data_IF_012885341558
#
_entry.id   IF_012885341558
#
_cell.length_a   1.000
_cell.length_b   1.000
_cell.length_c   1.000
_cell.angle_alpha   90.00
_cell.angle_beta   90.00
_cell.angle_gamma   90.00
#
_symmetry.space_group_name_H-M   'P 1'
#
loop_
_entity.id
_entity.type
_entity.pdbx_description
1 polymer ?
#
# COMPACT_ATOMS: atom_id res chain seq x y z
N UNK A 1 26.34 -9.79 19.42
CA UNK A 1 25.02 -8.81 19.56
C UNK A 1 23.95 -9.58 19.14
N UNK A 2 22.83 -9.92 19.53
CA UNK A 2 21.30 -10.18 18.49
C UNK A 2 21.26 -9.12 17.69
N UNK A 3 21.42 -9.62 16.56
CA UNK A 3 21.40 -8.64 15.37
C UNK A 3 20.40 -7.57 15.69
N UNK A 4 20.50 -6.34 15.38
CA UNK A 4 19.57 -5.32 15.94
C UNK A 4 18.85 -5.04 14.52
N UNK A 5 17.45 -5.48 14.52
CA UNK A 5 16.87 -5.66 13.46
C UNK A 5 16.39 -4.37 12.77
N UNK A 6 16.52 -2.99 13.64
CA UNK A 6 16.18 -1.87 13.28
C UNK A 6 17.42 -1.14 12.56
N UNK A 7 18.59 -1.70 12.81
CA UNK A 7 19.85 -1.49 12.16
C UNK A 7 20.15 -2.36 10.62
N UNK A 8 19.82 -3.55 10.91
CA UNK A 8 19.64 -4.36 9.55
C UNK A 8 18.88 -3.70 8.54
N UNK A 9 17.76 -3.60 8.83
CA UNK A 9 16.30 -3.09 7.78
C UNK A 9 17.00 -1.32 7.29
N UNK A 10 17.59 -0.32 8.22
CA UNK A 10 18.05 0.54 7.65
C UNK A 10 19.34 0.80 6.93
N UNK A 11 20.21 -0.38 7.11
CA UNK A 11 21.53 -0.27 6.20
C UNK A 11 20.89 -1.04 4.92
N UNK A 12 19.94 -1.82 4.72
CA UNK A 12 19.07 -2.08 3.42
C UNK A 12 18.28 -0.92 2.93
N UNK A 13 18.28 0.68 3.13
CA UNK A 13 17.50 1.75 2.43
C UNK A 13 18.62 2.08 1.65
N UNK A 14 18.44 3.12 0.14
CA UNK A 14 19.01 3.79 -0.07
C UNK A 14 19.39 5.16 1.08
N UNK A 15 20.52 6.05 0.50
CA UNK A 15 20.34 7.55 0.88
C UNK A 15 19.31 8.54 0.94
N UNK A 16 18.74 7.88 0.03
CA UNK A 16 17.59 8.83 -0.64
C UNK A 16 16.58 8.49 0.75
N UNK A 17 16.04 6.98 0.73
CA UNK A 17 15.03 6.36 1.56
C UNK A 17 15.48 6.58 3.43
N UNK A 18 16.65 6.83 3.60
CA UNK A 18 17.13 7.43 5.05
C UNK A 18 16.87 9.10 5.03
N UNK A 19 16.95 9.43 4.26
CA UNK A 19 16.42 10.81 4.30
C UNK A 19 14.52 11.46 3.76
N UNK A 20 14.54 10.44 3.49
CA UNK A 20 12.78 10.66 3.50
C UNK A 20 12.66 10.20 4.48
N UNK A 21 12.70 8.32 5.45
CA UNK A 21 12.45 8.42 6.44
C UNK A 21 13.03 9.52 7.45
N UNK A 22 13.48 9.89 7.54
CA UNK A 22 14.16 10.87 8.29
C UNK A 22 12.96 12.40 8.42
N UNK A 23 12.52 13.22 7.16
CA UNK A 23 11.32 13.43 7.03
C UNK A 23 10.07 12.98 7.64
N UNK A 24 10.09 11.67 7.40
CA UNK A 24 8.91 10.46 8.08
C UNK A 24 9.07 11.24 9.88
N UNK A 25 9.75 10.91 10.38
CA UNK A 25 10.30 10.64 11.40
C UNK A 25 9.87 12.09 12.00
N UNK A 26 10.48 13.29 11.56
CA UNK A 26 10.07 14.60 11.98
C UNK A 26 8.56 15.18 11.78
N UNK A 27 7.57 14.47 11.27
CA UNK A 27 6.82 14.79 11.08
C UNK A 27 5.56 14.62 11.75
N UNK A 28 5.00 15.62 12.58
CA UNK A 28 4.10 15.65 14.05
C UNK A 28 2.93 14.79 13.53
N UNK A 29 2.28 14.56 12.63
CA UNK A 29 1.03 13.43 12.16
C UNK A 29 1.76 12.51 12.33
N UNK A 30 3.20 11.55 12.05
CA UNK A 30 3.14 10.59 12.39
C UNK A 30 3.72 9.82 13.30
N UNK A 31 5.13 10.96 14.07
CA UNK A 31 5.68 10.39 14.89
C UNK A 31 6.00 11.77 15.99
N UNK A 32 5.52 11.82 17.07
CA UNK A 32 5.45 13.18 18.50
C UNK A 32 6.43 12.79 19.48
N UNK A 33 7.17 11.47 19.22
CA UNK A 33 8.70 10.92 20.22
C UNK A 33 9.57 10.92 19.71
N UNK A 34 10.03 12.45 20.16
CA UNK A 34 11.24 12.87 19.89
C UNK A 34 12.57 11.78 20.76
N UNK A 35 12.50 11.18 21.14
CA UNK A 35 13.66 10.30 21.82
C UNK A 35 13.88 9.09 20.55
N UNK A 36 12.61 8.68 19.54
CA UNK A 36 12.73 8.16 18.40
C UNK A 36 13.63 8.18 17.06
N UNK A 37 12.96 9.75 16.94
CA UNK A 37 14.04 10.77 16.16
C UNK A 37 15.31 10.94 16.31
N UNK A 38 15.36 10.90 18.05
CA UNK A 38 16.94 11.27 18.28
C UNK A 38 17.63 9.75 18.39
N UNK A 39 17.23 8.54 18.47
CA UNK A 39 17.78 7.38 18.30
C UNK A 39 17.95 7.17 16.67
N UNK A 40 17.00 7.57 15.79
CA UNK A 40 17.19 7.35 14.31
C UNK A 40 18.41 8.47 14.06
N UNK A 41 18.07 9.33 14.27
CA UNK A 41 19.49 10.49 13.89
C UNK A 41 21.11 9.95 14.64
N UNK A 42 20.99 9.04 15.06
CA UNK A 42 22.47 8.38 15.55
C UNK A 42 22.69 7.28 15.18
N UNK A 43 21.62 6.22 14.93
CA UNK A 43 21.39 5.74 13.62
C UNK A 43 22.17 5.90 12.22
N UNK A 44 21.26 6.91 11.82
CA UNK A 44 21.87 7.45 10.31
C UNK A 44 23.17 8.05 10.04
N UNK A 45 23.69 8.77 11.03
CA UNK A 45 25.18 8.85 11.70
C UNK A 45 26.26 7.92 11.06
N UNK A 46 25.88 7.04 11.70
CA UNK A 46 26.64 5.65 11.88
C UNK A 46 26.37 5.03 10.39
N UNK A 47 25.33 4.82 9.83
CA UNK A 47 25.19 4.74 8.18
C UNK A 47 25.69 4.99 7.41
N UNK A 48 25.57 6.32 7.39
CA UNK A 48 26.39 7.37 6.35
C UNK A 48 27.95 7.16 6.75
N UNK A 49 28.32 7.29 7.83
CA UNK A 49 30.08 6.82 7.98
C UNK A 49 30.55 5.78 7.85
N UNK A 50 29.66 4.24 7.73
CA UNK A 50 29.85 3.47 7.31
C UNK A 50 30.59 2.16 8.56
N UNK A 51 30.32 3.19 9.84
CA UNK A 51 30.83 2.99 11.12
C UNK A 51 29.92 1.80 11.88
N UNK A 52 28.82 1.31 11.54
CA UNK A 52 27.81 0.78 12.35
C UNK A 52 28.76 -0.46 13.19
N UNK A 53 29.21 -0.92 12.96
CA UNK A 53 30.41 -1.79 13.82
C UNK A 53 30.72 -1.00 15.62
N UNK A 54 30.70 0.06 14.99
CA UNK A 54 31.09 0.79 16.57
C UNK A 54 30.04 1.01 17.33
N UNK A 55 28.57 0.58 16.85
CA UNK A 55 27.45 0.95 17.58
C UNK A 55 27.05 -0.16 18.58
N UNK A 56 27.23 0.33 19.99
CA UNK A 56 26.71 -0.58 20.54
C UNK A 56 25.65 0.03 21.74
N UNK A 57 24.42 -0.63 21.94
CA UNK A 57 23.24 -0.45 22.62
C UNK A 57 23.74 0.47 23.91
N UNK A 58 24.72 0.58 24.81
CA UNK A 58 24.95 0.89 25.82
C UNK A 58 25.18 2.37 25.50
N UNK A 59 25.89 2.25 24.14
CA UNK A 59 26.52 3.49 24.14
C UNK A 59 25.37 4.49 23.21
N UNK A 60 24.30 3.82 22.44
CA UNK A 60 23.25 4.61 21.91
C UNK A 60 22.38 5.17 23.09
N UNK A 61 22.48 4.28 24.20
CA UNK A 61 21.88 4.55 25.68
C UNK A 61 22.41 6.00 26.26
N UNK A 62 23.44 6.07 26.26
CA UNK A 62 23.89 6.83 26.84
C UNK A 62 24.41 8.32 25.79
N UNK A 63 23.59 8.08 24.95
CA UNK A 63 23.66 9.09 23.93
C UNK A 63 22.37 10.04 24.11
N UNK A 64 21.26 8.71 23.94
CA UNK A 64 20.17 9.41 23.73
C UNK A 64 19.28 9.86 25.56
N UNK A 65 19.65 9.00 26.48
CA UNK A 65 19.69 9.30 28.01
C UNK A 65 20.85 9.47 28.73
N UNK A 66 21.03 10.31 28.99
CA UNK A 66 22.47 11.02 29.59
C UNK A 66 22.07 11.25 30.84
N UNK A 67 23.43 10.35 31.61
CA UNK A 67 23.09 10.03 33.01
C UNK A 67 22.19 9.44 33.39
N UNK A 68 21.63 8.64 32.66
CA UNK A 68 20.94 7.23 33.16
C UNK A 68 21.78 6.13 33.10
N UNK A 69 21.47 5.00 34.04
CA UNK A 69 21.56 3.71 33.71
C UNK A 69 21.86 2.95 32.78
N UNK A 70 21.56 2.01 32.12
CA UNK A 70 21.10 1.36 30.63
C UNK A 70 19.60 0.39 31.04
N UNK A 71 18.97 0.86 30.75
CA UNK A 71 17.41 -0.06 30.82
C UNK A 71 17.18 -1.11 29.21
N UNK A 72 17.60 -2.08 29.33
CA UNK A 72 17.64 -2.76 28.32
C UNK A 72 16.18 -3.11 27.59
N UNK A 73 14.95 -2.78 28.87
CA UNK A 73 13.78 -3.34 28.15
C UNK A 73 13.07 -2.09 27.65
N UNK A 74 13.34 -0.66 28.55
CA UNK A 74 13.22 0.28 27.90
C UNK A 74 13.94 0.62 26.28
N UNK A 75 14.82 0.24 25.97
CA UNK A 75 16.08 0.22 24.83
C UNK A 75 15.10 -0.53 23.75
N UNK A 76 14.89 -1.98 24.35
CA UNK A 76 13.97 -2.85 23.35
C UNK A 76 12.44 -2.07 22.58
N UNK A 77 12.21 -1.91 23.92
CA UNK A 77 10.91 -0.93 23.05
C UNK A 77 11.02 -0.38 22.60
N UNK A 78 11.96 0.85 22.44
CA UNK A 78 12.43 2.12 21.58
C UNK A 78 12.91 1.55 20.08
N UNK A 79 13.28 0.48 20.11
CA UNK A 79 13.80 -0.46 18.87
C UNK A 79 12.70 -0.83 18.03
N UNK A 80 11.68 -1.28 18.76
CA UNK A 80 10.50 -1.71 18.62
C UNK A 80 9.56 -1.16 17.71
N UNK A 81 9.48 0.02 18.40
CA UNK A 81 8.81 1.15 18.21
C UNK A 81 9.25 2.02 17.10
N UNK A 82 10.37 2.24 16.82
CA UNK A 82 11.27 2.71 15.68
C UNK A 82 10.88 1.60 14.67
N UNK A 83 10.79 0.08 14.46
CA UNK A 83 10.81 -0.44 13.39
C UNK A 83 9.28 -0.34 13.11
N UNK A 84 8.24 -0.54 13.91
CA UNK A 84 6.83 -0.05 13.45
C UNK A 84 7.00 1.56 12.77
N UNK A 85 7.94 2.19 12.76
CA UNK A 85 7.54 3.56 11.88
C UNK A 85 8.06 3.60 10.81
N UNK A 86 9.12 2.38 10.73
CA UNK A 86 9.89 2.34 9.10
C UNK A 86 8.89 1.42 8.68
N UNK A 87 8.27 0.58 9.36
CA UNK A 87 7.18 -0.38 8.50
C UNK A 87 6.30 0.32 7.90
N UNK A 88 5.42 1.66 8.61
CA UNK A 88 4.52 2.91 8.11
C UNK A 88 5.17 3.25 7.39
N UNK A 89 6.44 3.50 7.28
CA UNK A 89 7.11 4.66 6.15
C UNK A 89 7.33 3.83 4.94
N UNK A 90 7.90 2.85 4.50
CA UNK A 90 7.44 1.61 3.97
C UNK A 90 6.31 1.46 2.60
N UNK A 91 5.04 1.20 3.70
CA UNK A 91 4.10 1.16 3.35
C UNK A 91 3.53 2.71 2.55
N UNK A 92 4.04 3.72 3.55
CA UNK A 92 2.99 4.87 2.52
C UNK A 92 4.11 5.27 1.25
N UNK A 93 5.27 5.03 1.46
CA UNK A 93 6.12 5.33 0.21
C UNK A 93 5.82 3.88 -0.76
N UNK A 94 5.39 2.87 -0.65
CA UNK A 94 4.35 1.87 -1.41
C UNK A 94 3.43 2.45 -2.15
N UNK A 95 2.69 2.75 -1.01
CA UNK A 95 1.13 3.52 -1.68
C UNK A 95 1.41 4.31 -2.25
N UNK A 96 2.34 5.50 -2.19
CA UNK A 96 2.75 6.97 -2.79
C UNK A 96 3.01 6.60 -4.48
N UNK A 97 3.20 5.55 -5.06
CA UNK A 97 3.57 4.93 -6.41
C UNK A 97 2.57 4.42 -6.92
N UNK A 98 1.67 4.00 -6.20
CA UNK A 98 0.04 3.60 -6.52
C UNK A 98 -0.98 4.34 -6.71
N UNK A 99 -0.48 5.34 -8.12
CA UNK A 99 -1.04 6.13 -8.46
C UNK A 99 -3.05 5.90 -8.40
N UNK A 100 -3.42 4.78 -9.50
CA UNK A 100 -5.05 4.41 -9.27
C UNK A 100 -5.01 3.71 -8.45
N UNK A 101 -4.52 2.82 -7.18
CA UNK A 101 -5.22 2.72 -5.69
C UNK A 101 -5.50 4.03 -5.29
N UNK A 102 -4.77 4.83 -4.92
CA UNK A 102 -4.80 6.52 -4.60
C UNK A 102 -6.00 7.00 -5.03
N UNK A 103 -6.15 6.90 -6.28
CA UNK A 103 -7.07 8.01 -6.79
C UNK A 103 -8.40 7.31 -6.01
N UNK A 104 -8.97 5.91 -6.12
CA UNK A 104 -9.62 5.05 -5.64
C UNK A 104 -10.15 5.34 -3.98
N UNK A 105 -8.73 5.33 -3.29
CA UNK A 105 -9.46 5.81 -1.99
C UNK A 105 -9.35 7.07 -1.75
N UNK A 106 -8.87 8.68 -2.69
CA UNK A 106 -9.50 9.38 -2.09
C UNK A 106 -10.67 9.91 -2.68
N UNK A 107 -11.27 8.92 -3.91
CA UNK A 107 -13.12 9.51 -3.64
C UNK A 107 -13.62 8.38 -3.33
N UNK A 108 -13.50 7.20 -2.24
CA UNK A 108 -13.76 6.72 -1.53
C UNK A 108 -13.62 7.38 0.17
N UNK A 109 -12.89 7.96 0.09
CA UNK A 109 -12.39 8.82 1.35
C UNK A 109 -13.51 10.28 1.18
N UNK A 110 -13.27 11.14 0.02
CA UNK A 110 -14.24 12.31 -0.35
C UNK A 110 -15.99 11.59 0.38
N UNK A 111 -16.38 10.86 -0.66
CA UNK A 111 -17.76 9.83 -0.44
C UNK A 111 -17.79 9.93 0.79
N UNK A 112 -17.14 9.60 1.52
CA UNK A 112 -17.94 8.72 3.58
C UNK A 112 -17.86 10.16 3.97
N UNK A 113 -17.36 11.48 3.51
CA UNK A 113 -17.44 12.42 4.23
C UNK A 113 -18.04 13.23 3.54
N UNK A 114 -18.55 13.30 2.02
CA UNK A 114 -19.74 13.64 1.39
C UNK A 114 -18.91 15.25 1.06
N UNK A 115 -17.82 14.99 0.88
CA UNK A 115 -16.88 15.98 0.02
C UNK A 115 -16.65 16.60 -1.40
N UNK A 116 -18.59 16.80 -1.54
CA UNK A 116 -18.79 16.54 -2.82
C UNK A 116 -18.18 17.43 -4.40
N UNK A 117 -17.51 18.86 -3.37
CA UNK A 117 -16.67 19.72 -4.61
C UNK A 117 -15.19 19.07 -4.60
N UNK A 118 -14.99 18.23 -4.13
CA UNK A 118 -13.80 17.55 -4.49
C UNK A 118 -13.81 15.86 -5.63
N UNK A 119 -15.22 16.21 -6.18
CA UNK A 119 -15.67 14.96 -6.60
C UNK A 119 -14.84 14.92 -8.41
N UNK A 120 -15.08 16.35 -8.76
CA UNK A 120 -15.01 16.21 -10.39
C UNK A 120 -13.61 16.52 -10.50
N UNK A 121 -12.61 16.90 -9.75
CA UNK A 121 -10.92 17.04 -9.98
C UNK A 121 -10.52 15.37 -9.57
N UNK A 122 -11.39 14.99 -8.18
CA UNK A 122 -10.47 13.00 -8.27
C UNK A 122 -10.81 12.39 -9.27
N UNK A 123 -12.49 12.30 -10.23
CA UNK A 123 -12.46 11.81 -11.10
C UNK A 123 -12.00 12.26 -12.52
N UNK A 124 -11.37 13.76 -12.72
CA UNK A 124 -10.41 13.79 -13.90
C UNK A 124 -9.30 13.43 -13.77
N UNK A 125 -8.94 13.48 -12.37
CA UNK A 125 -7.26 12.56 -11.90
C UNK A 125 -7.51 11.06 -12.69
N UNK A 126 -8.54 10.59 -12.44
CA UNK A 126 -9.11 9.08 -12.20
C UNK A 126 -8.92 8.68 -13.87
N UNK A 127 -9.73 9.76 -14.65
CA UNK A 127 -10.07 9.17 -16.04
C UNK A 127 -8.44 9.55 -16.73
N UNK A 128 -7.81 10.35 -16.64
CA UNK A 128 -6.53 11.00 -16.72
C UNK A 128 -5.49 9.37 -16.51
N UNK A 129 -5.29 8.69 -15.45
CA UNK A 129 -4.55 7.91 -15.24
C UNK A 129 -4.87 6.71 -15.91
N UNK A 130 -6.08 6.85 -16.29
CA UNK A 130 -7.17 5.19 -16.96
C UNK A 130 -6.56 5.58 -17.91
N UNK A 131 -6.31 6.41 -19.01
CA UNK A 131 -5.52 7.17 -20.20
C UNK A 131 -4.22 6.88 -20.50
N UNK A 132 -3.35 6.79 -19.62
CA UNK A 132 -1.84 6.63 -19.12
C UNK A 132 -1.29 5.83 -18.83
N UNK A 133 -2.16 4.28 -18.54
CA UNK A 133 -1.76 3.28 -17.97
C UNK A 133 -1.51 2.21 -19.33
N UNK A 134 -0.65 1.82 -19.73
CA UNK A 134 0.21 1.08 -20.55
C UNK A 134 -0.22 -0.48 -20.04
N UNK A 135 -0.23 -0.73 -18.41
CA UNK A 135 -0.16 -2.26 -17.83
C UNK A 135 -1.64 -2.04 -17.47
N UNK A 136 -2.61 -3.06 -18.41
CA UNK A 136 -3.64 -3.66 -17.96
C UNK A 136 -4.04 -4.88 -17.44
N UNK A 137 -2.73 -4.97 -16.32
CA UNK A 137 -2.98 -6.18 -15.21
C UNK A 137 -4.10 -6.82 -14.67
N UNK A 138 -4.19 -7.55 -14.53
CA UNK A 138 -4.95 -8.00 -13.06
C UNK A 138 -5.41 -6.97 -11.94
N UNK A 139 -4.58 -6.48 -11.87
CA UNK A 139 -4.15 -5.35 -10.44
C UNK A 139 -5.09 -4.20 -11.35
N UNK A 140 -5.15 -4.06 -12.22
CA UNK A 140 -5.16 -2.91 -12.83
C UNK A 140 -6.62 -2.60 -13.12
N UNK A 141 -7.72 -3.76 -13.47
CA UNK A 141 -8.98 -4.03 -13.29
C UNK A 141 -9.44 -4.70 -12.23
N UNK A 142 -8.78 -4.59 -11.04
CA UNK A 142 -9.47 -4.57 -9.38
C UNK A 142 -9.98 -2.86 -9.19
N UNK A 143 -8.54 -2.38 -9.50
CA UNK A 143 -8.66 -0.93 -9.58
C UNK A 143 -10.03 -0.12 -10.10
N UNK A 144 -10.32 -0.77 -11.30
CA UNK A 144 -11.48 -0.04 -11.78
C UNK A 144 -12.33 -0.50 -11.69
N UNK A 145 -12.72 -1.89 -11.13
CA UNK A 145 -14.02 -2.21 -10.32
C UNK A 145 -14.33 -1.33 -9.10
N UNK A 146 -13.00 -1.34 -8.24
CA UNK A 146 -13.14 -0.60 -6.95
C UNK A 146 -13.79 0.89 -7.34
N UNK A 147 -13.31 1.53 -8.28
CA UNK A 147 -13.41 2.80 -8.86
C UNK A 147 -14.96 2.85 -9.15
N UNK A 148 -15.62 2.05 -10.08
CA UNK A 148 -16.81 1.82 -10.33
C UNK A 148 -17.77 1.98 -9.03
N UNK A 149 -17.30 1.09 -8.46
CA UNK A 149 -18.22 0.69 -6.80
C UNK A 149 -18.26 1.92 -6.17
N UNK A 150 -17.34 2.84 -6.21
CA UNK A 150 -17.24 4.03 -5.61
C UNK A 150 -18.22 4.63 -5.72
N UNK A 151 -18.18 5.14 -7.47
CA UNK A 151 -19.16 5.93 -8.36
C UNK A 151 -20.58 5.46 -8.10
N UNK A 152 -20.79 4.46 -8.14
CA UNK A 152 -21.60 3.90 -7.75
C UNK A 152 -22.73 3.91 -6.57
N UNK A 153 -21.65 3.79 -5.58
CA UNK A 153 -22.41 4.13 -3.87
C UNK A 153 -22.43 5.69 -4.20
N UNK A 154 -21.13 6.84 -5.08
CA UNK A 154 -21.98 8.12 -4.84
C UNK A 154 -23.18 8.93 -5.36
N UNK A 155 -23.80 7.82 -6.41
CA UNK A 155 -24.75 8.06 -6.77
C UNK A 155 -26.40 7.91 -6.34
N UNK A 156 -26.07 6.50 -5.52
CA UNK A 156 -27.10 5.62 -4.77
C UNK A 156 -26.99 6.80 -3.50
N UNK A 157 -26.16 7.54 -2.97
CA UNK A 157 -26.44 8.25 -1.95
C UNK A 157 -26.95 9.92 -2.24
N UNK A 158 -26.64 10.46 -3.34
CA UNK A 158 -27.11 11.49 -3.95
C UNK A 158 -28.82 11.15 -4.51
N UNK A 159 -29.17 9.68 -5.18
CA UNK A 159 -30.52 10.14 -5.08
C UNK A 159 -31.29 10.12 -3.50
N UNK A 160 -30.99 9.12 -2.81
CA UNK A 160 -31.62 9.55 -1.93
C UNK A 160 -31.84 10.70 -1.05
N UNK A 161 -31.23 12.12 -1.73
CA UNK A 161 -31.29 13.06 -1.08
C UNK A 161 -32.25 14.40 -2.09
N UNK A 162 -32.51 13.66 -3.39
CA UNK A 162 -33.28 13.99 -4.31
C UNK A 162 -33.93 13.26 -4.79
N UNK A 163 -35.58 13.84 -4.89
CA UNK A 163 -36.88 12.92 -4.53
C UNK A 163 -37.39 13.17 -6.41
N UNK A 164 -37.04 13.71 -7.36
CA UNK A 164 -36.81 13.74 -8.41
C UNK A 164 -35.72 13.27 -9.64
N UNK A 165 -34.88 12.04 -9.13
CA UNK A 165 -34.37 11.84 -10.42
C UNK A 165 -34.79 10.19 -11.25
N UNK A 166 -34.89 10.54 -12.56
CA UNK A 166 -35.29 9.58 -13.44
C UNK A 166 -33.87 8.43 -13.50
N UNK A 167 -34.44 7.16 -13.62
CA UNK A 167 -33.59 6.24 -13.64
C UNK A 167 -32.39 6.27 -14.91
N UNK A 168 -32.86 7.12 -15.73
CA UNK A 168 -32.36 7.29 -16.87
C UNK A 168 -30.84 7.61 -17.08
N UNK A 169 -30.19 8.48 -16.00
CA UNK A 169 -28.55 8.56 -15.85
C UNK A 169 -28.09 6.99 -15.36
N UNK A 170 -26.97 6.08 -16.69
CA UNK A 170 -26.79 4.96 -16.96
C UNK A 170 -25.73 4.38 -15.03
N UNK A 171 -26.49 3.91 -14.92
CA UNK A 171 -26.24 2.88 -14.12
C UNK A 171 -24.69 1.92 -14.29
N UNK A 172 -23.46 2.72 -13.68
CA UNK A 172 -22.51 1.72 -14.07
C UNK A 172 -22.19 0.57 -13.77
N UNK A 173 -23.32 -0.74 -13.04
CA UNK A 173 -23.58 -2.07 -12.74
C UNK A 173 -22.50 -2.55 -13.92
N UNK A 174 -22.81 -2.21 -15.49
CA UNK A 174 -22.01 -3.10 -16.21
C UNK A 174 -20.72 -3.31 -16.33
N UNK A 175 -20.23 -1.83 -16.26
CA UNK A 175 -19.03 -1.80 -15.90
C UNK A 175 -18.35 -2.23 -14.23
N UNK A 176 -19.23 -2.39 -13.63
CA UNK A 176 -18.39 -3.05 -12.24
C UNK A 176 -18.44 -3.99 -12.38
N UNK A 177 -19.31 -5.28 -13.22
CA UNK A 177 -19.51 -6.76 -13.45
C UNK A 177 -18.28 -7.00 -14.40
N UNK A 178 -17.86 -5.89 -15.99
CA UNK A 178 -17.36 -6.62 -16.71
C UNK A 178 -15.29 -6.55 -15.93
N UNK A 179 -15.63 -4.83 -15.29
CA UNK A 179 -14.19 -5.08 -14.60
C UNK A 179 -14.01 -6.23 -13.51
N UNK A 180 -15.06 -6.74 -12.47
CA UNK A 180 -14.35 -7.58 -11.82
C UNK A 180 -14.24 -9.01 -12.67
N UNK A 181 -15.17 -9.33 -13.25
CA UNK A 181 -15.35 -10.46 -14.48
C UNK A 181 -13.70 -10.51 -15.03
N UNK A 182 -12.97 -9.29 -15.53
CA UNK A 182 -12.24 -9.42 -16.42
C UNK A 182 -10.50 -10.02 -14.91
N UNK A 183 -10.93 -8.74 -13.72
CA UNK A 183 -9.56 -9.18 -12.62
C UNK A 183 -9.60 -10.74 -12.36
N UNK A 184 -10.95 -11.27 -12.18
CA UNK A 184 -11.11 -12.78 -11.74
C UNK A 184 -10.38 -13.65 -12.97
N UNK A 185 -10.98 -13.81 -14.07
CA UNK A 185 -10.39 -14.55 -14.52
C UNK A 185 -9.03 -14.26 -14.99
N UNK A 186 -8.63 -13.23 -14.86
CA UNK A 186 -7.02 -12.91 -15.56
C UNK A 186 -6.28 -13.58 -14.20
N UNK A 187 -6.29 -13.11 -13.01
CA UNK A 187 -5.72 -13.45 -11.84
C UNK A 187 -5.86 -15.08 -11.55
N UNK A 188 -7.16 -15.82 -11.85
CA UNK A 188 -7.27 -17.09 -11.87
C UNK A 188 -6.77 -18.11 -13.11
N UNK A 189 -6.16 -17.56 -14.28
CA UNK A 189 -5.63 -17.73 -14.82
C UNK A 189 -3.85 -17.55 -14.95
N UNK A 190 -3.37 -16.77 -14.15
CA UNK A 190 -2.10 -16.20 -13.62
C UNK A 190 -1.81 -16.98 -12.73
N UNK A 191 -2.35 -17.56 -11.58
CA UNK A 191 -2.07 -18.60 -10.71
C UNK A 191 -2.11 -20.18 -11.01
N UNK A 192 -3.24 -19.84 -11.75
CA UNK A 192 -3.60 -21.75 -12.82
C UNK A 192 -2.17 -21.85 -13.33
N UNK A 193 -1.80 -20.94 -14.00
CA UNK A 193 -0.41 -21.42 -15.12
C UNK A 193 0.81 -21.20 -14.11
N UNK A 194 0.72 -20.93 -12.81
CA UNK A 194 2.02 -21.03 -11.85
C UNK A 194 1.85 -22.66 -11.09
N UNK A 195 0.60 -23.00 -11.21
CA UNK A 195 0.58 -24.17 -10.39
C UNK A 195 0.81 -25.04 -10.92
N UNK A 196 0.44 -25.13 -12.49
CA UNK A 196 0.93 -25.93 -13.79
C UNK A 196 2.16 -26.20 -14.04
N UNK A 197 3.03 -24.84 -13.62
CA UNK A 197 4.73 -24.87 -13.93
C UNK A 197 5.23 -25.63 -12.84
N UNK A 198 4.78 -25.20 -10.90
CA UNK A 198 5.15 -26.20 -10.22
C UNK A 198 4.68 -27.46 -9.75
N UNK A 199 3.70 -28.14 -10.43
CA UNK A 199 3.32 -29.60 -10.80
C UNK A 199 4.35 -30.01 -11.37
N UNK A 200 4.64 -29.53 -12.41
CA UNK A 200 5.89 -30.09 -13.46
C UNK A 200 7.41 -30.36 -12.87
N UNK A 201 7.40 -29.61 -11.35
CA UNK A 201 8.88 -29.03 -10.79
C UNK A 201 8.99 -29.57 -9.73
N UNK A 202 7.71 -30.12 -8.82
CA UNK A 202 7.57 -30.51 -7.90
C UNK A 202 6.36 -31.50 -7.92
N UNK A 203 6.35 -32.44 -7.82
CA UNK A 203 5.14 -33.56 -7.77
C UNK A 203 4.05 -33.26 -6.45
N UNK A 204 3.37 -31.72 -7.11
CA UNK A 204 2.21 -32.02 -6.48
C UNK A 204 0.90 -31.91 -6.20
N UNK A 205 0.18 -32.12 -5.55
CA UNK A 205 -1.30 -32.67 -5.78
C UNK A 205 -2.31 -31.52 -5.41
N UNK A 206 -2.13 -30.64 -5.95
CA UNK A 206 -3.02 -29.20 -5.77
C UNK A 206 -4.53 -29.25 -6.83
N UNK A 207 -5.55 -29.02 -6.50
CA UNK A 207 -6.46 -29.06 -7.61
C UNK A 207 -6.75 -27.75 -7.46
N UNK A 208 -7.03 -27.07 -8.47
CA UNK A 208 -7.52 -25.80 -8.46
C UNK A 208 -9.12 -25.26 -8.68
N UNK A 209 -10.20 -25.23 -7.89
CA UNK A 209 -11.44 -25.02 -8.64
C UNK A 209 -12.05 -24.54 -9.25
N UNK A 210 -13.04 -24.82 -10.10
CA UNK A 210 -13.68 -24.26 -11.51
C UNK A 210 -13.09 -23.84 -12.25
N UNK A 211 -12.16 -24.14 -12.88
CA UNK A 211 -11.28 -24.22 -14.01
C UNK A 211 -11.86 -24.55 -14.98
N UNK A 212 -12.31 -25.01 -15.48
CA UNK A 212 -13.45 -25.12 -16.64
C UNK A 212 -13.84 -24.20 -16.86
N UNK A 213 -14.48 -23.81 -16.02
CA UNK A 213 -15.61 -22.28 -16.29
C UNK A 213 -15.11 -21.01 -16.52
N UNK A 214 -13.85 -20.91 -15.86
CA UNK A 214 -13.15 -19.80 -16.27
C UNK A 214 -12.27 -19.84 -17.17
N UNK A 215 -11.54 -20.93 -17.83
CA UNK A 215 -11.37 -21.16 -19.51
C UNK A 215 -12.43 -21.18 -20.25
N UNK A 216 -14.12 -21.43 -20.32
CA UNK A 216 -15.04 -21.13 -21.09
C UNK A 216 -14.83 -19.70 -20.95
N UNK A 217 -15.45 -19.26 -19.65
CA UNK A 217 -15.44 -17.65 -19.73
C UNK A 217 -14.35 -16.85 -20.41
N UNK A 218 -12.63 -17.18 -20.44
CA UNK A 218 -11.86 -16.48 -21.03
C UNK A 218 -11.91 -16.60 -22.32
N UNK A 219 -12.75 -17.66 -23.28
CA UNK A 219 -12.88 -17.86 -24.70
C UNK A 219 -13.95 -17.20 -25.05
N UNK A 220 -15.16 -17.11 -24.36
CA UNK A 220 -15.98 -16.15 -24.87
C UNK A 220 -16.10 -14.66 -24.86
N UNK A 221 -15.14 -13.99 -24.07
CA UNK A 221 -14.82 -12.91 -24.08
C UNK A 221 -13.51 -12.61 -24.68
N UNK A 222 -13.32 -12.21 -25.59
CA UNK A 222 -11.95 -12.09 -26.46
C UNK A 222 -11.81 -10.78 -25.42
N UNK A 223 -11.11 -10.01 -24.80
CA UNK A 223 -10.64 -9.14 -24.05
C UNK A 223 -10.40 -7.98 -25.49
#
# INVERSE_FOLDING_TARGET
MKENKILSALTGLSKYELNSFNKFLHSPYFNVNKSLTEYYNILEEFIKTDQTELLTNEGIWSQLYSGEAYNNQRFLKLSSDLVTLLEDFIAEEEYRTMRSLRACHKLAGAGRRNLNKLYNGILGDIARLDRQELNQSSEFYLNKYQIEKNIFSLKSENEKKNEKFEINTEINIQNISTNLDVFYVAEKLRLYCTLLTWKKMYKLDIVMDNMELVLHLSKIRTL
#
